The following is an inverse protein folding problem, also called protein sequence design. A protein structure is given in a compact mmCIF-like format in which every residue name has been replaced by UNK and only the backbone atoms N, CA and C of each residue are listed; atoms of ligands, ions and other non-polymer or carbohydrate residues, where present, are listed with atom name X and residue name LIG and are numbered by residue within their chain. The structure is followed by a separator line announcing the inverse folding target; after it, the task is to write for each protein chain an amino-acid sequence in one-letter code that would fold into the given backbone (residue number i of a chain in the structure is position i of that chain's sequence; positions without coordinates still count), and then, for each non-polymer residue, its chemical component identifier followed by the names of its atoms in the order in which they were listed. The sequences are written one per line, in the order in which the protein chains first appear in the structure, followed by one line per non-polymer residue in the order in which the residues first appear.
data_IF_607487239881
#
_entry.id   IF_607487239881
#
_cell.length_a   1.000
_cell.length_b   1.000
_cell.length_c   1.000
_cell.angle_alpha   90.00
_cell.angle_beta   90.00
_cell.angle_gamma   90.00
#
_symmetry.space_group_name_H-M   'P 1'
#
loop_
_entity.id
_entity.type
_entity.pdbx_description
1 polymer ?
#
# COMPACT_ATOMS: atom_id res chain seq x y z
N UNK A 1 -17.76 0.08 -22.97
CA UNK A 1 -17.09 -0.20 -21.91
C UNK A 1 -17.47 -1.22 -20.96
N UNK A 2 -18.53 -2.51 -21.55
CA UNK A 2 -18.77 -3.44 -21.34
C UNK A 2 -18.33 -4.45 -22.26
N UNK A 3 -17.43 -4.13 -22.80
CA UNK A 3 -16.92 -5.73 -23.92
C UNK A 3 -15.94 -5.96 -23.19
N UNK A 4 -15.03 -5.05 -22.20
CA UNK A 4 -13.45 -5.61 -21.71
C UNK A 4 -13.61 -6.68 -20.65
N UNK A 5 -15.01 -6.84 -19.98
CA UNK A 5 -14.75 -7.88 -18.94
C UNK A 5 -15.26 -9.50 -19.82
N UNK A 6 -15.18 -9.58 -20.67
CA UNK A 6 -15.75 -10.89 -21.68
C UNK A 6 -14.33 -11.70 -21.71
N UNK A 7 -13.59 -11.50 -20.39
CA UNK A 7 -12.41 -12.56 -20.44
C UNK A 7 -13.28 -13.58 -20.23
N UNK A 8 -12.89 -15.36 -20.44
CA UNK A 8 -12.90 -16.19 -20.72
C UNK A 8 -14.24 -16.62 -19.25
N UNK A 9 -14.81 -17.32 -19.95
CA UNK A 9 -16.40 -17.11 -18.74
C UNK A 9 -16.40 -17.97 -17.81
N UNK A 10 -14.89 -17.85 -17.41
CA UNK A 10 -15.07 -18.88 -16.41
C UNK A 10 -15.33 -18.37 -14.70
N UNK A 11 -15.62 -18.95 -14.17
CA UNK A 11 -16.51 -18.55 -12.47
C UNK A 11 -14.87 -18.38 -12.03
N UNK A 12 -14.41 -17.52 -11.17
CA UNK A 12 -13.95 -17.19 -10.37
C UNK A 12 -14.15 -18.42 -9.01
N UNK A 13 -13.44 -19.34 -8.63
CA UNK A 13 -13.36 -20.15 -7.85
C UNK A 13 -13.68 -20.14 -6.58
N UNK A 14 -14.41 -20.79 -5.36
CA UNK A 14 -15.19 -20.02 -4.26
C UNK A 14 -14.25 -20.02 -3.29
N UNK A 15 -13.27 -21.30 -3.26
CA UNK A 15 -11.74 -20.62 -2.75
C UNK A 15 -11.29 -19.30 -2.34
N UNK A 16 -11.15 -18.32 -3.86
CA UNK A 16 -10.73 -17.19 -4.38
C UNK A 16 -11.89 -16.13 -3.35
N UNK A 17 -12.83 -16.80 -3.93
CA UNK A 17 -13.82 -15.58 -3.27
C UNK A 17 -14.03 -15.30 -1.67
N UNK A 18 -13.65 -16.52 -1.08
CA UNK A 18 -13.53 -16.64 0.37
C UNK A 18 -11.95 -16.12 0.65
N UNK A 19 -11.14 -16.22 0.00
CA UNK A 19 -9.99 -15.28 -0.10
C UNK A 19 -10.30 -13.44 -0.35
N UNK A 20 -10.66 -13.10 -1.39
CA UNK A 20 -11.38 -12.08 -1.24
C UNK A 20 -12.16 -10.92 -0.49
N UNK A 21 -12.86 -11.87 0.06
CA UNK A 21 -13.78 -11.58 0.97
C UNK A 21 -13.07 -11.33 2.30
N UNK A 22 -12.37 -12.10 2.54
CA UNK A 22 -11.47 -12.24 3.96
C UNK A 22 -10.45 -11.13 3.90
N UNK A 23 -9.66 -11.10 2.57
CA UNK A 23 -9.12 -9.97 2.51
C UNK A 23 -9.62 -8.38 2.85
N UNK A 24 -11.04 -8.02 2.13
CA UNK A 24 -11.71 -6.76 2.16
C UNK A 24 -11.87 -6.62 3.71
N UNK A 25 -12.55 -7.49 4.56
CA UNK A 25 -12.56 -7.63 6.32
C UNK A 25 -11.08 -7.27 6.81
N UNK A 26 -10.18 -7.63 6.03
CA UNK A 26 -8.70 -7.55 6.87
C UNK A 26 -8.31 -6.29 6.65
N UNK A 27 -8.65 -5.75 5.48
CA UNK A 27 -8.34 -4.02 4.68
C UNK A 27 -8.97 -3.43 5.71
N UNK A 28 -10.08 -3.58 5.98
CA UNK A 28 -11.08 -2.69 6.27
C UNK A 28 -10.36 -2.59 7.88
N UNK A 29 -10.31 -3.64 8.70
CA UNK A 29 -9.95 -3.48 10.30
C UNK A 29 -8.33 -2.56 9.52
N UNK A 30 -7.76 -3.31 9.14
CA UNK A 30 -6.28 -2.33 9.11
C UNK A 30 -6.54 -0.65 8.90
N UNK A 31 -7.18 -0.87 7.88
CA UNK A 31 -7.53 0.37 7.37
C UNK A 31 -8.09 1.65 8.48
N UNK A 32 -8.82 1.26 9.62
CA UNK A 32 -9.16 1.53 10.90
C UNK A 32 -8.34 1.12 11.96
N UNK A 33 -7.40 0.85 12.04
CA UNK A 33 -6.55 0.38 12.90
C UNK A 33 -5.47 1.90 13.27
N UNK A 34 -4.87 2.09 11.65
CA UNK A 34 -4.17 3.39 11.22
C UNK A 34 -4.59 4.59 12.19
N UNK A 35 -5.85 4.94 12.22
CA UNK A 35 -6.01 5.93 12.59
C UNK A 35 -6.21 5.70 14.01
N UNK A 36 -7.00 5.05 14.87
CA UNK A 36 -7.07 4.32 16.09
C UNK A 36 -5.56 4.55 16.51
N UNK A 37 -4.48 3.79 16.52
CA UNK A 37 -3.21 4.46 16.57
C UNK A 37 -2.89 5.49 17.15
N UNK A 38 -3.23 6.40 15.91
CA UNK A 38 -2.55 7.69 16.45
C UNK A 38 -3.69 8.61 17.46
N UNK A 39 -4.77 8.38 16.84
CA UNK A 39 -5.92 8.47 18.54
C UNK A 39 -5.32 7.98 19.93
N UNK A 40 -5.12 7.01 20.04
CA UNK A 40 -4.52 6.55 20.69
C UNK A 40 -3.55 6.66 21.71
N UNK A 41 -2.26 7.51 21.18
CA UNK A 41 -1.12 8.33 21.73
C UNK A 41 -1.31 9.81 21.46
N UNK A 42 -2.48 9.90 20.55
CA UNK A 42 -2.41 11.81 20.30
C UNK A 42 -2.17 12.65 21.61
N UNK A 43 -1.87 14.12 21.45
CA UNK A 43 -1.67 14.98 22.40
C UNK A 43 0.13 15.34 22.46
N UNK A 44 0.44 15.44 23.90
CA UNK A 44 1.46 15.72 23.75
C UNK A 44 3.21 14.85 23.72
N UNK A 45 4.14 14.62 23.16
CA UNK A 45 4.88 13.96 21.95
C UNK A 45 4.10 12.92 21.01
N UNK A 46 2.66 12.93 20.81
CA UNK A 46 1.82 12.11 20.10
C UNK A 46 2.79 11.36 18.25
N UNK A 47 3.40 12.71 18.28
CA UNK A 47 3.61 12.60 16.95
C UNK A 47 5.35 11.21 16.96
N UNK A 48 5.85 11.68 18.31
CA UNK A 48 6.77 11.09 18.12
C UNK A 48 6.89 9.17 19.05
N UNK A 49 5.42 9.75 19.63
CA UNK A 49 5.00 8.16 20.33
C UNK A 49 4.56 7.21 18.97
N UNK A 50 3.65 8.00 17.41
CA UNK A 50 3.37 7.37 16.25
C UNK A 50 4.71 6.73 15.95
N UNK A 51 5.46 7.33 15.72
CA UNK A 51 7.03 7.24 14.90
C UNK A 51 7.27 6.01 15.57
N UNK A 52 7.81 6.01 16.89
CA UNK A 52 8.20 4.89 17.57
C UNK A 52 7.64 3.64 17.19
N UNK A 53 6.32 3.74 17.35
CA UNK A 53 5.11 2.43 16.89
C UNK A 53 5.42 1.86 15.79
N UNK A 54 5.57 2.95 14.74
CA UNK A 54 5.33 2.52 13.19
C UNK A 54 6.22 1.66 12.94
N UNK A 55 7.64 2.09 13.43
CA UNK A 55 9.12 1.54 12.76
C UNK A 55 8.77 -0.31 12.81
N UNK A 56 8.74 -1.06 13.67
CA UNK A 56 8.86 -1.95 13.77
C UNK A 56 8.08 -2.93 13.12
N UNK A 57 6.75 -2.51 12.85
CA UNK A 57 6.09 -2.90 11.29
C UNK A 57 6.37 -3.47 10.45
N UNK A 58 6.45 -2.43 9.54
CA UNK A 58 6.77 -3.07 7.95
C UNK A 58 8.64 -3.44 7.77
N UNK A 59 9.20 -3.49 9.32
CA UNK A 59 10.06 -4.05 9.21
C UNK A 59 10.29 -5.48 9.72
N UNK A 60 9.64 -6.20 10.58
CA UNK A 60 8.98 -7.24 10.81
C UNK A 60 8.32 -7.89 9.50
N UNK A 61 7.39 -7.30 8.95
CA UNK A 61 6.52 -7.81 8.10
C UNK A 61 8.00 -8.45 6.77
N UNK A 62 8.60 -7.07 6.44
CA UNK A 62 10.02 -7.18 5.21
C UNK A 62 10.51 -8.70 5.49
N UNK A 63 11.27 -8.54 6.69
CA UNK A 63 12.02 -9.41 7.41
C UNK A 63 11.66 -11.45 6.97
N UNK A 64 9.74 -11.25 7.39
CA UNK A 64 9.18 -12.05 7.75
C UNK A 64 8.62 -12.96 6.38
N UNK A 65 8.13 -12.22 5.51
CA UNK A 65 7.86 -12.08 4.51
C UNK A 65 8.41 -13.31 3.43
N UNK A 66 8.97 -13.46 3.64
CA UNK A 66 9.86 -14.83 2.58
C UNK A 66 9.91 -15.97 3.36
N UNK A 67 9.74 -15.85 4.66
CA UNK A 67 9.83 -17.47 5.67
C UNK A 67 8.53 -17.55 5.30
N UNK A 68 7.59 -16.84 5.65
CA UNK A 68 6.11 -17.55 5.63
C UNK A 68 5.61 -17.85 4.25
N UNK A 69 6.09 -16.98 3.01
CA UNK A 69 5.90 -17.48 1.75
C UNK A 69 6.71 -19.24 1.52
N UNK A 70 7.63 -19.59 2.35
CA UNK A 70 8.49 -20.81 2.19
C UNK A 70 7.79 -21.50 2.81
N UNK A 71 7.24 -21.28 4.13
CA UNK A 71 6.61 -22.24 5.73
C UNK A 71 5.62 -22.63 4.75
N UNK A 72 4.59 -21.57 3.72
CA UNK A 72 3.21 -21.90 3.50
C UNK A 72 3.53 -22.84 2.51
N UNK A 73 4.12 -22.91 1.63
CA UNK A 73 4.80 -24.27 0.72
C UNK A 73 4.27 -24.95 1.23
N UNK A 74 5.15 -25.79 2.23
CA UNK A 74 5.66 -26.60 3.08
C UNK A 74 4.32 -27.28 3.86
N UNK A 75 3.50 -26.98 4.67
CA UNK A 75 2.37 -26.28 5.54
C UNK A 75 0.96 -26.19 5.32
N UNK A 76 0.93 -25.55 4.24
CA UNK A 76 -0.03 -25.52 3.35
C UNK A 76 -0.68 -23.89 3.54
N UNK A 77 -1.01 -23.65 2.22
CA UNK A 77 -1.14 -21.76 2.50
C UNK A 77 -2.41 -21.20 3.46
N UNK A 78 -3.60 -22.24 3.46
CA UNK A 78 -4.65 -22.02 4.15
C UNK A 78 -4.12 -21.89 5.64
N UNK A 79 -3.24 -22.69 6.40
CA UNK A 79 -2.71 -22.80 7.52
C UNK A 79 -2.05 -21.84 7.92
N UNK A 80 -0.95 -20.83 7.43
CA UNK A 80 -0.42 -20.04 7.70
C UNK A 80 -1.05 -18.87 7.25
N UNK A 81 -1.88 -18.37 6.46
CA UNK A 81 -3.18 -17.64 6.72
C UNK A 81 -3.98 -17.02 7.36
N UNK A 82 -4.68 -18.28 8.06
CA UNK A 82 -5.67 -18.40 9.32
C UNK A 82 -4.47 -18.04 10.40
N UNK A 83 -3.26 -18.74 10.39
CA UNK A 83 -2.63 -18.14 11.85
C UNK A 83 -2.10 -16.61 11.79
N UNK A 84 -1.98 -16.18 10.85
CA UNK A 84 -1.47 -14.77 10.84
C UNK A 84 -2.35 -13.73 10.91
N UNK A 85 -3.69 -14.08 10.34
CA UNK A 85 -4.91 -13.14 10.30
C UNK A 85 -5.86 -13.54 12.04
N UNK A 86 -5.05 -14.58 12.63
CA UNK A 86 -5.43 -14.92 14.04
C UNK A 86 -4.35 -14.30 15.43
N UNK A 87 -3.06 -14.13 14.85
CA UNK A 87 -2.20 -13.29 15.55
C UNK A 87 -2.87 -12.10 15.64
N UNK A 88 -3.01 -11.47 14.29
CA UNK A 88 -3.22 -9.68 14.10
C UNK A 88 -4.74 -9.78 15.25
N UNK A 89 -5.56 -10.93 15.16
CA UNK A 89 -6.88 -10.35 16.22
C UNK A 89 -6.28 -10.57 17.61
N UNK A 90 -5.41 -11.39 17.83
CA UNK A 90 -5.09 -11.05 19.04
C UNK A 90 -4.08 -10.14 19.85
N UNK A 91 -3.30 -9.29 18.72
CA UNK A 91 -2.36 -8.58 18.85
C UNK A 91 -3.49 -7.19 19.43
N UNK A 92 -4.16 -7.01 17.99
CA UNK A 92 -4.92 -5.63 18.42
C UNK A 92 -5.71 -5.98 19.57
N UNK A 93 -6.51 -6.82 20.03
CA UNK A 93 -6.88 -7.21 21.34
C UNK A 93 -5.97 -6.64 22.58
N UNK A 94 -4.95 -6.60 22.58
CA UNK A 94 -3.70 -6.61 23.12
C UNK A 94 -3.05 -5.04 23.76
N UNK A 95 -3.41 -4.42 22.47
CA UNK A 95 -3.58 -2.92 22.17
C UNK A 95 -4.32 -2.46 23.01
N UNK A 96 -5.69 -2.64 24.40
CA UNK A 96 -6.32 -2.17 24.52
C UNK A 96 -5.65 -2.30 26.15
N UNK A 97 -4.32 -3.22 26.26
CA UNK A 97 -4.13 -2.80 27.66
C UNK A 97 -2.84 -2.15 27.96
N UNK A 98 -2.54 -1.69 27.05
CA UNK A 98 -1.77 -0.68 27.59
C UNK A 98 -1.37 0.58 26.19
N UNK A 99 -1.32 1.84 26.93
CA UNK A 99 -0.61 2.95 25.77
C UNK A 99 1.05 3.31 25.95
N UNK A 100 1.58 2.13 27.07
CA UNK A 100 3.04 2.48 26.70
C UNK A 100 3.34 2.65 25.32
N UNK A 101 3.90 3.06 24.90
CA UNK A 101 5.20 3.42 23.28
C UNK A 101 5.49 2.53 22.95
N UNK A 102 6.18 1.72 24.27
CA UNK A 102 7.49 0.82 23.90
C UNK A 102 6.59 -0.66 24.01
N UNK A 103 5.38 -0.76 24.88
CA UNK A 103 4.67 -2.11 24.76
C UNK A 103 3.98 -2.07 23.17
N UNK A 104 3.45 -0.59 22.84
CA UNK A 104 2.81 -0.85 21.40
C UNK A 104 3.64 -1.07 20.11
N UNK A 105 4.92 -0.53 20.42
CA UNK A 105 5.75 -0.84 19.33
C UNK A 105 6.19 -2.27 19.03
N UNK A 106 6.57 -3.14 20.20
CA UNK A 106 6.70 -4.38 20.19
C UNK A 106 5.65 -5.23 19.56
N UNK A 107 4.70 -4.77 20.17
CA UNK A 107 3.21 -5.41 19.85
C UNK A 107 2.72 -5.27 18.06
N UNK A 108 3.25 -3.88 17.70
CA UNK A 108 2.77 -3.83 16.32
C UNK A 108 3.86 -4.35 15.74
N UNK A 109 5.24 -4.81 15.90
CA UNK A 109 6.36 -5.47 15.48
C UNK A 109 5.98 -6.74 14.97
N UNK A 110 5.11 -7.44 16.08
CA UNK A 110 4.56 -8.71 16.28
C UNK A 110 3.13 -8.92 14.89
N UNK A 111 2.53 -7.76 14.91
CA UNK A 111 1.47 -7.40 14.31
C UNK A 111 2.14 -7.68 12.43
N UNK A 112 3.08 -6.82 12.14
CA UNK A 112 3.91 -7.27 11.04
C UNK A 112 4.61 -8.60 10.37
N UNK A 113 5.11 -9.48 11.71
CA UNK A 113 4.87 -10.78 11.66
C UNK A 113 3.63 -11.74 11.18
N UNK A 114 2.55 -11.11 11.32
CA UNK A 114 0.85 -11.85 11.33
C UNK A 114 0.54 -11.12 10.27
N UNK A 115 0.77 -10.24 9.64
CA UNK A 115 0.64 -9.18 7.94
C UNK A 115 1.41 -10.41 7.27
N UNK A 116 2.74 -10.40 7.45
CA UNK A 116 3.55 -11.21 6.44
C UNK A 116 2.99 -12.68 6.38
N UNK A 117 2.83 -13.31 7.20
CA UNK A 117 2.10 -14.48 7.23
C UNK A 117 0.31 -14.36 6.44
N UNK A 118 0.21 -13.55 6.16
CA UNK A 118 -1.18 -13.64 5.86
C UNK A 118 -0.93 -12.57 4.15
N UNK A 119 -0.25 -12.20 3.65
CA UNK A 119 -0.35 -11.23 2.51
C UNK A 119 0.53 -12.04 1.35
N UNK A 120 1.93 -12.58 1.90
CA UNK A 120 2.57 -13.34 0.65
C UNK A 120 2.00 -14.86 0.80
N UNK A 121 1.24 -15.46 1.62
CA UNK A 121 0.86 -16.71 1.04
C UNK A 121 -0.55 -16.27 0.41
N UNK A 122 -1.20 -15.25 0.72
CA UNK A 122 -2.47 -15.19 0.20
C UNK A 122 -2.57 -15.14 -1.88
N UNK A 123 -1.58 -14.11 -1.76
CA UNK A 123 -1.23 -13.96 -3.45
C UNK A 123 -0.79 -14.96 -3.82
N UNK A 124 0.38 -16.44 -3.15
CA UNK A 124 0.66 -17.48 -3.86
C UNK A 124 -0.51 -18.33 -4.00
N UNK A 125 -1.15 -18.30 -2.97
CA UNK A 125 -3.26 -19.15 -3.31
C UNK A 125 -3.53 -18.85 -4.82
N UNK A 126 -3.63 -17.57 -5.06
CA UNK A 126 -4.13 -16.82 -6.32
C UNK A 126 -3.15 -17.67 -7.26
N UNK A 127 -1.87 -17.25 -7.18
CA UNK A 127 -1.15 -17.83 -8.56
C UNK A 127 -1.42 -19.51 -8.67
N UNK A 128 -1.74 -20.14 -7.51
CA UNK A 128 -1.38 -21.59 -7.44
C UNK A 128 -2.88 -22.22 -8.13
N UNK A 129 -4.09 -21.47 -8.11
CA UNK A 129 -5.32 -21.71 -8.30
C UNK A 129 -6.20 -20.98 -9.51
N UNK A 130 -5.39 -19.49 -10.39
CA UNK A 130 -5.64 -19.25 -11.21
C UNK A 130 -5.06 -19.46 -12.30
N UNK A 131 -6.05 -19.55 -13.41
CA UNK A 131 -5.86 -20.30 -14.71
C UNK A 131 -4.20 -19.20 -15.62
N UNK A 132 -3.36 -19.66 -16.10
CA UNK A 132 -2.19 -18.36 -16.72
C UNK A 132 -2.95 -17.75 -17.32
N UNK A 133 -3.81 -17.75 -18.28
CA UNK A 133 -4.82 -17.03 -19.11
C UNK A 133 -5.79 -15.64 -17.56
N UNK A 134 -6.10 -15.93 -17.01
CA UNK A 134 -6.59 -15.43 -15.58
C UNK A 134 -6.19 -15.14 -14.67
N UNK A 135 -4.92 -15.24 -14.82
CA UNK A 135 -3.95 -14.79 -13.30
C UNK A 135 -4.09 -13.21 -13.04
N UNK A 136 -4.02 -12.64 -14.02
CA UNK A 136 -4.09 -10.89 -14.17
C UNK A 136 -5.39 -10.49 -13.40
N UNK A 137 -6.10 -11.30 -14.18
CA UNK A 137 -7.84 -10.66 -13.63
C UNK A 137 -7.94 -11.02 -11.75
N UNK A 138 -7.45 -12.45 -11.75
CA UNK A 138 -7.42 -12.70 -10.01
C UNK A 138 -7.04 -11.85 -9.12
N UNK A 139 -5.57 -11.73 -9.74
CA UNK A 139 -4.36 -10.63 -8.35
C UNK A 139 -5.69 -9.35 -8.42
N UNK A 140 -5.82 -8.53 -9.76
CA UNK A 140 -6.61 -7.72 -9.56
C UNK A 140 -8.20 -7.37 -9.06
N UNK A 141 -8.70 -8.54 -8.70
CA UNK A 141 -9.76 -8.57 -7.61
C UNK A 141 -9.04 -8.39 -6.31
N UNK A 142 -8.10 -9.04 -5.71
CA UNK A 142 -7.27 -8.90 -4.67
C UNK A 142 -7.06 -7.86 -3.89
N UNK A 143 -6.31 -6.60 -5.21
CA UNK A 143 -6.50 -5.51 -5.29
C UNK A 143 -7.41 -4.52 -5.36
N UNK A 144 -8.33 -4.82 -5.91
CA UNK A 144 -9.58 -4.19 -5.65
C UNK A 144 -10.17 -4.59 -4.22
N UNK A 145 -10.12 -5.62 -3.84
CA UNK A 145 -10.89 -5.92 -2.29
C UNK A 145 -9.67 -4.99 -0.99
N UNK A 146 -8.42 -5.09 -1.52
CA UNK A 146 -7.48 -4.38 -1.04
C UNK A 146 -7.85 -2.97 -0.45
N UNK A 147 -7.56 -2.41 -2.17
CA UNK A 147 -7.75 -0.66 -1.99
C UNK A 147 -9.76 -0.45 -1.45
N UNK A 148 -10.68 -1.20 -1.84
CA UNK A 148 -11.89 -0.86 -1.13
C UNK A 148 -12.14 -1.21 0.10
N UNK A 149 -11.27 -2.35 1.04
CA UNK A 149 -11.02 -2.88 2.03
C UNK A 149 -10.58 -1.35 2.98
N UNK A 150 -9.29 -0.61 2.14
CA UNK A 150 -8.50 0.41 2.76
C UNK A 150 -9.28 1.92 3.08
N UNK A 151 -10.32 2.20 1.91
CA UNK A 151 -10.94 3.30 1.64
C UNK A 151 -12.07 3.17 2.67
N UNK A 152 -13.26 2.02 3.13
CA UNK A 152 -14.16 1.58 4.16
C UNK A 152 -13.31 1.94 5.43
N UNK A 153 -12.11 1.00 5.53
CA UNK A 153 -11.42 1.33 6.88
C UNK A 153 -11.19 2.32 7.43
N UNK A 154 -10.73 3.36 6.70
CA UNK A 154 -10.22 4.80 6.99
C UNK A 154 -11.43 5.61 7.42
N UNK A 155 -12.41 5.49 6.55
CA UNK A 155 -13.56 6.54 6.70
C UNK A 155 -14.25 6.01 8.09
N UNK A 156 -14.40 4.22 8.49
CA UNK A 156 -15.03 3.20 9.65
C UNK A 156 -14.37 4.21 10.75
N UNK A 157 -12.75 3.82 10.38
CA UNK A 157 -12.05 4.69 11.69
C UNK A 157 -12.02 5.69 12.10
N UNK A 158 -12.55 6.56 11.29
CA UNK A 158 -12.56 8.42 11.42
C UNK A 158 -13.54 8.40 12.30
N UNK A 159 -14.50 7.74 12.24
CA UNK A 159 -16.15 7.77 12.85
C UNK A 159 -15.75 6.78 14.01
N UNK A 160 -14.96 5.16 14.43
CA UNK A 160 -14.79 5.30 15.53
C UNK A 160 -13.96 6.17 16.20
N UNK A 161 -12.97 6.62 15.95
CA UNK A 161 -12.09 7.59 16.77
C UNK A 161 -12.97 9.12 17.44
N UNK A 162 -13.68 9.32 16.24
CA UNK A 162 -14.82 10.22 17.05
C UNK A 162 -16.28 9.85 18.61
N UNK A 163 -16.74 9.28 17.70
CA UNK A 163 -17.95 8.33 18.43
C UNK A 163 -17.49 7.57 19.45
N UNK A 164 -16.50 6.98 19.40
CA UNK A 164 -16.12 5.38 20.84
C UNK A 164 -15.08 6.14 21.40
N UNK A 165 -14.72 5.01 22.46
CA UNK A 165 -13.87 5.15 23.04
C UNK A 165 -12.14 4.52 22.34
N UNK A 166 -11.16 4.35 22.38
CA UNK A 166 -10.40 4.08 21.28
C UNK A 166 -10.57 2.63 21.47
N UNK A 167 -10.01 2.29 22.97
CA UNK A 167 -9.97 0.63 23.37
C UNK A 167 -11.34 0.14 22.69
N UNK A 168 -12.66 0.55 22.96
CA UNK A 168 -13.75 -0.26 21.95
C UNK A 168 -13.22 -0.03 20.49
N UNK A 169 -12.99 0.61 20.35
CA UNK A 169 -12.14 1.11 18.49
C UNK A 169 -11.27 -0.76 18.22
N UNK A 170 -10.52 -0.94 19.03
CA UNK A 170 -9.63 -1.93 18.91
C UNK A 170 -10.25 -3.12 19.30
N UNK A 171 -10.87 -3.51 20.19
CA UNK A 171 -12.25 -4.82 20.06
C UNK A 171 -12.94 -4.32 19.01
N UNK A 172 -13.64 -3.73 18.47
CA UNK A 172 -14.19 -3.83 16.90
C UNK A 172 -13.22 -4.51 16.08
N UNK A 173 -12.46 -3.56 15.76
CA UNK A 173 -11.10 -4.48 14.94
C UNK A 173 -10.90 -5.68 15.10
N UNK A 174 -10.46 -5.54 16.39
CA UNK A 174 -10.23 -7.48 16.87
C UNK A 174 -11.30 -8.50 16.25
N UNK A 175 -12.60 -7.54 16.69
CA UNK A 175 -13.61 -8.66 16.33
C UNK A 175 -13.77 -8.87 14.64
N UNK A 176 -13.43 -7.88 14.06
CA UNK A 176 -13.57 -8.22 12.20
C UNK A 176 -12.25 -9.23 12.38
N UNK A 177 -11.31 -9.01 12.55
CA UNK A 177 -10.34 -9.96 12.20
C UNK A 177 -10.14 -11.48 12.77
N UNK A 178 -10.69 -11.51 13.63
CA UNK A 178 -11.23 -12.69 14.30
C UNK A 178 -12.35 -13.35 13.42
N UNK A 179 -13.37 -12.61 13.24
CA UNK A 179 -14.40 -12.76 12.20
C UNK A 179 -13.81 -13.34 10.74
N UNK A 180 -12.62 -12.69 10.40
CA UNK A 180 -12.24 -13.11 8.86
C UNK A 180 -10.85 -14.33 9.18
N UNK A 181 -10.37 -14.77 10.43
CA UNK A 181 -9.67 -15.79 10.39
C UNK A 181 -10.90 -17.35 11.01
N UNK A 182 -11.71 -17.10 11.21
CA UNK A 182 -13.17 -17.72 11.75
C UNK A 182 -13.41 -17.99 9.95
N UNK A 183 -13.79 -17.12 8.77
CA UNK A 183 -14.40 -17.39 7.81
C UNK A 183 -12.86 -18.09 6.77
N UNK A 184 -12.10 -17.83 7.00
CA UNK A 184 -10.36 -18.37 6.47
C UNK A 184 -10.56 -19.90 6.86
N UNK A 185 -10.77 -20.35 8.28
CA UNK A 185 -10.53 -21.65 8.81
C UNK A 185 -11.72 -22.30 8.27
N UNK A 186 -13.10 -22.01 8.58
CA UNK A 186 -14.20 -22.67 7.61
C UNK A 186 -14.46 -23.02 6.57
N UNK A 187 -13.99 -22.03 5.55
CA UNK A 187 -14.72 -21.54 4.22
C UNK A 187 -13.73 -22.17 3.42
N UNK A 188 -12.28 -21.94 3.90
CA UNK A 188 -10.97 -21.75 3.14
C UNK A 188 -10.76 -23.72 2.98
N UNK A 189 -10.75 -24.23 1.72
CA UNK A 189 -10.35 -25.45 1.43
C UNK A 189 -9.29 -25.99 1.69
N UNK A 190 -8.85 -26.84 2.54
CA UNK A 190 -7.25 -27.52 3.03
C UNK A 190 -6.84 -27.75 1.63
N UNK A 191 -5.73 -27.43 1.00
CA UNK A 191 -4.90 -27.66 -0.18
C UNK A 191 -4.03 -28.88 0.10
N UNK A 192 -3.71 -29.72 -1.12
CA UNK A 192 -3.16 -31.34 -0.49
C UNK A 192 -1.88 -30.39 -0.72
N UNK A 193 -0.52 -30.45 0.18
CA UNK A 193 0.60 -30.12 -0.41
C UNK A 193 0.93 -30.32 -1.58
N UNK A 194 1.38 -29.68 -2.28
CA UNK A 194 1.89 -30.12 -3.61
C UNK A 194 3.49 -30.36 -3.17
N UNK A 195 4.31 -31.81 -3.38
CA UNK A 195 5.59 -32.03 -2.80
C UNK A 195 6.66 -31.37 -3.61
N UNK A 196 6.54 -30.93 -4.41
CA UNK A 196 7.72 -30.12 -5.52
C UNK A 196 7.31 -28.69 -5.70
N UNK A 197 8.29 -27.70 -4.65
CA UNK A 197 8.33 -26.54 -4.74
C UNK A 197 9.45 -26.32 -6.11
N UNK A 198 9.26 -26.17 -7.03
CA UNK A 198 10.36 -26.11 -8.21
C UNK A 198 10.08 -24.63 -8.18
N UNK A 199 11.40 -24.37 -8.00
CA UNK A 199 12.27 -22.57 -8.07
C UNK A 199 11.08 -21.76 -6.84
N UNK A 200 12.02 -21.56 -5.67
CA UNK A 200 11.98 -20.09 -5.03
C UNK A 200 12.68 -19.32 -5.71
N UNK A 201 12.16 -18.36 -5.80
CA UNK A 201 12.70 -17.02 -6.05
C UNK A 201 14.40 -16.74 -5.49
N UNK A 202 15.34 -17.43 -5.76
CA UNK A 202 17.00 -17.32 -5.52
C UNK A 202 17.70 -15.76 -6.09
N UNK A 203 18.41 -15.70 -4.93
CA UNK A 203 19.11 -14.60 -5.12
C UNK A 203 19.99 -13.91 -6.65
N UNK A 204 20.22 -15.66 -7.33
CA UNK A 204 20.16 -15.54 -8.50
C UNK A 204 19.29 -14.65 -9.60
N UNK A 205 18.03 -15.23 -9.14
CA UNK A 205 16.73 -14.45 -10.12
C UNK A 205 16.37 -13.63 -9.52
N UNK A 206 16.56 -12.71 -8.65
CA UNK A 206 16.75 -11.45 -8.41
C UNK A 206 17.63 -10.47 -8.66
N UNK A 207 19.15 -10.83 -9.17
CA UNK A 207 20.41 -10.67 -9.70
C UNK A 207 19.64 -10.52 -11.35
N UNK A 208 19.18 -11.19 -11.52
CA UNK A 208 18.41 -11.54 -13.37
C UNK A 208 17.71 -10.57 -13.76
N UNK A 209 16.51 -9.97 -12.68
CA UNK A 209 15.70 -9.37 -12.64
C UNK A 209 16.06 -7.68 -12.70
N UNK A 210 17.03 -7.74 -11.67
CA UNK A 210 17.65 -5.98 -12.07
C UNK A 210 18.76 -5.78 -13.29
N UNK A 211 19.29 -7.03 -14.18
CA UNK A 211 20.08 -6.93 -15.38
C UNK A 211 18.80 -6.08 -16.18
N UNK A 212 17.64 -5.97 -16.13
CA UNK A 212 16.36 -5.55 -16.78
C UNK A 212 16.50 -4.13 -16.77
N UNK A 213 16.88 -3.39 -17.91
CA UNK A 213 17.20 -2.28 -17.75
C UNK A 213 16.35 -0.99 -16.97
N UNK A 214 14.96 -1.09 -17.73
CA UNK A 214 13.55 -1.16 -17.63
C UNK A 214 13.36 -0.92 -16.34
N UNK A 215 13.48 -2.07 -15.44
CA UNK A 215 13.28 -2.45 -13.99
C UNK A 215 14.21 -1.54 -13.35
N UNK A 216 15.64 -1.87 -13.29
CA UNK A 216 16.24 -1.18 -12.56
C UNK A 216 16.14 0.86 -12.79
N UNK A 217 15.69 1.29 -13.96
CA UNK A 217 15.40 2.46 -14.14
C UNK A 217 14.15 2.60 -13.38
N UNK A 218 13.32 1.71 -13.20
CA UNK A 218 11.99 2.28 -12.72
C UNK A 218 11.80 2.07 -10.93
N UNK A 219 12.42 1.03 -10.55
CA UNK A 219 12.91 0.33 -9.29
C UNK A 219 12.96 1.70 -7.84
N UNK A 220 14.01 2.54 -8.55
CA UNK A 220 14.08 3.49 -7.37
C UNK A 220 12.95 4.43 -6.81
N UNK A 221 11.91 5.11 -8.03
CA UNK A 221 11.11 5.74 -8.80
C UNK A 221 10.46 5.49 -7.63
N UNK A 222 9.88 3.55 -7.91
CA UNK A 222 8.97 3.28 -6.88
C UNK A 222 9.04 3.30 -5.51
N UNK A 223 10.69 2.91 -5.05
CA UNK A 223 10.85 3.19 -3.51
C UNK A 223 10.36 4.34 -3.09
N UNK A 224 10.84 5.46 -3.85
CA UNK A 224 10.39 6.94 -3.34
C UNK A 224 8.77 7.06 -3.29
N UNK A 225 7.73 6.85 -4.23
CA UNK A 225 6.74 6.73 -4.15
C UNK A 225 6.16 5.74 -3.45
N UNK A 226 6.68 4.81 -2.52
CA UNK A 226 6.41 3.94 -1.52
C UNK A 226 6.62 4.45 -0.51
N UNK A 227 8.20 5.45 -0.28
CA UNK A 227 8.35 6.09 0.90
C UNK A 227 7.48 7.29 0.86
N UNK A 228 6.67 7.80 0.11
CA UNK A 228 5.98 9.17 -0.01
C UNK A 228 4.76 8.60 0.64
N UNK A 229 4.30 7.29 0.36
CA UNK A 229 2.99 7.02 0.83
C UNK A 229 2.98 6.19 2.37
N UNK A 230 3.92 5.36 2.22
CA UNK A 230 4.34 5.55 3.90
C UNK A 230 4.18 6.50 4.77
N UNK A 231 4.95 7.92 4.65
CA UNK A 231 5.11 9.35 5.02
C UNK A 231 3.20 9.27 5.71
N UNK A 232 2.74 9.68 4.01
CA UNK A 232 1.20 10.34 4.25
C UNK A 232 0.79 9.41 5.61
N UNK A 233 0.58 7.66 4.97
CA UNK A 233 -0.13 7.23 5.72
C UNK A 233 -0.15 7.55 7.31
N UNK A 234 1.45 7.35 8.17
CA UNK A 234 1.85 7.00 9.59
C UNK A 234 1.95 8.75 9.73
N UNK A 235 2.29 9.64 9.48
CA UNK A 235 2.37 10.80 10.06
C UNK A 235 0.90 11.86 9.75
N UNK A 236 0.45 11.81 8.80
CA UNK A 236 -0.70 12.51 8.99
C UNK A 236 -1.93 12.59 9.49
N UNK A 237 -2.58 11.45 9.76
CA UNK A 237 -3.71 11.30 10.57
C UNK A 237 -3.07 12.05 12.05
N UNK A 238 -2.14 11.91 12.88
CA UNK A 238 -1.66 12.43 13.77
C UNK A 238 -1.29 13.62 13.48
N UNK A 239 -0.69 14.20 12.49
CA UNK A 239 -0.42 15.62 12.37
C UNK A 239 -1.50 16.38 12.30
N UNK A 240 -2.72 16.22 11.79
CA UNK A 240 -4.03 16.49 11.81
C UNK A 240 -4.87 16.38 13.48
N UNK A 241 -5.02 15.10 13.88
CA UNK A 241 -5.65 15.18 15.25
C UNK A 241 -5.15 15.89 16.17
N UNK A 242 -3.22 16.24 15.91
CA UNK A 242 -3.16 17.25 16.99
C UNK A 242 -3.46 19.03 16.53
N UNK A 243 -3.89 18.88 15.41
CA UNK A 243 -4.84 20.12 15.12
C UNK A 243 -6.18 20.21 15.17
N UNK A 244 -6.66 19.51 16.18
CA UNK A 244 -7.85 19.23 16.33
C UNK A 244 -8.85 19.04 15.32
N UNK A 245 -8.17 18.69 14.40
CA UNK A 245 -9.30 17.79 13.32
C UNK A 245 -10.04 16.52 13.76
N UNK A 246 -11.72 16.59 13.40
CA UNK A 246 -12.25 15.99 13.59
C UNK A 246 -11.67 14.00 12.62
N UNK A 247 -11.63 13.51 13.74
CA UNK A 247 -11.52 12.06 13.37
C UNK A 247 -12.29 11.42 12.21
N UNK A 248 -13.62 12.03 12.06
CA UNK A 248 -14.13 11.18 10.60
C UNK A 248 -14.10 12.29 9.52
N UNK A 249 -13.76 13.49 9.72
CA UNK A 249 -13.14 14.20 8.51
C UNK A 249 -12.26 13.74 8.22
N UNK A 250 -11.02 13.46 9.06
CA UNK A 250 -9.66 12.77 8.46
C UNK A 250 -9.98 11.50 7.92
N UNK A 251 -11.10 10.44 8.08
CA UNK A 251 -11.81 9.09 7.62
C UNK A 251 -11.92 9.30 6.38
N UNK A 252 -12.89 10.42 6.21
CA UNK A 252 -13.51 10.91 4.94
C UNK A 252 -11.90 11.24 3.63
N UNK A 253 -11.31 12.30 4.58
CA UNK A 253 -10.00 12.75 3.32
C UNK A 253 -9.56 11.57 3.20
N UNK A 254 -8.81 10.52 3.85
CA UNK A 254 -8.16 9.21 3.62
C UNK A 254 -8.98 8.37 2.40
N UNK A 255 -10.26 8.09 2.81
CA UNK A 255 -11.41 7.62 2.06
C UNK A 255 -11.32 8.19 0.79
N UNK A 256 -11.30 9.32 0.65
CA UNK A 256 -11.50 10.22 -0.39
C UNK A 256 -10.58 10.27 -1.50
N UNK A 257 -9.32 10.70 -0.80
CA UNK A 257 -7.57 9.66 -1.19
C UNK A 257 -7.45 8.79 -1.95
N UNK A 258 -8.33 7.64 -0.91
CA UNK A 258 -8.04 6.12 -1.73
C UNK A 258 -9.14 6.21 -2.97
N UNK A 259 -9.68 6.65 -3.20
CA UNK A 259 -10.61 6.62 -4.21
C UNK A 259 -10.63 7.41 -5.48
N UNK A 260 -9.64 8.56 -5.30
CA UNK A 260 -8.86 8.84 -6.47
C UNK A 260 -7.75 7.98 -6.30
N UNK A 261 -6.84 7.65 -5.76
CA UNK A 261 -6.11 6.71 -6.50
C UNK A 261 -6.43 5.45 -6.66
N UNK A 262 -7.15 4.90 -6.21
CA UNK A 262 -7.92 3.65 -6.62
C UNK A 262 -8.96 3.61 -7.86
N UNK A 263 -9.69 4.20 -8.12
CA UNK A 263 -11.46 3.89 -8.85
C UNK A 263 -10.39 4.23 -10.19
N UNK A 264 -9.71 5.04 -10.76
CA UNK A 264 -9.11 4.53 -12.10
C UNK A 264 -8.09 3.94 -12.68
N UNK A 265 -7.56 3.39 -11.48
CA UNK A 265 -6.45 2.23 -11.83
C UNK A 265 -7.00 1.42 -13.23
N UNK A 266 -8.00 0.40 -13.15
CA UNK A 266 -8.09 -0.13 -14.51
C UNK A 266 -8.58 0.53 -15.92
N UNK A 267 -9.13 2.32 -15.73
CA UNK A 267 -8.50 2.71 -16.72
C UNK A 267 -6.99 3.01 -17.23
N UNK A 268 -6.69 3.21 -16.15
CA UNK A 268 -5.03 3.35 -16.49
C UNK A 268 -4.53 2.70 -16.91
N UNK A 269 -4.60 1.40 -16.63
CA UNK A 269 -4.07 0.13 -16.85
C UNK A 269 -4.20 -0.03 -18.41
N UNK A 270 -5.26 0.10 -18.67
CA UNK A 270 -5.71 0.05 -19.94
C UNK A 270 -5.40 1.38 -21.29
N UNK A 271 -4.98 2.52 -20.53
CA UNK A 271 -4.44 3.77 -21.19
C UNK A 271 -3.01 3.57 -21.32
N UNK A 272 -2.26 2.51 -20.12
CA UNK A 272 -0.97 2.77 -20.40
C UNK A 272 -0.72 1.09 -21.50
N UNK A 273 -1.89 0.38 -22.03
CA UNK A 273 -1.76 -0.48 -23.34
C UNK A 273 -2.03 0.25 -24.13
N UNK A 274 -2.33 1.11 -24.35
CA UNK A 274 -2.00 2.34 -25.68
C UNK A 274 -1.29 2.68 -25.71
N UNK A 275 -1.00 3.60 -24.84
CA UNK A 275 0.16 5.01 -24.84
C UNK A 275 1.66 4.35 -24.55
N UNK A 276 1.53 3.61 -23.96
CA UNK A 276 2.99 2.44 -23.44
C UNK A 276 2.84 2.99 -21.67
N UNK A 277 3.87 2.23 -21.38
CA UNK A 277 3.89 2.08 -19.72
C UNK A 277 4.23 3.41 -18.99
N UNK A 278 5.59 3.64 -19.76
CA UNK A 278 6.29 5.03 -19.41
C UNK A 278 5.59 6.35 -19.26
N UNK A 279 5.18 6.78 -20.47
CA UNK A 279 4.44 7.93 -20.03
C UNK A 279 3.08 7.75 -19.19
N UNK A 280 2.44 7.10 -18.58
CA UNK A 280 1.56 6.49 -18.15
C UNK A 280 2.20 7.27 -16.68
N UNK A 281 3.01 6.09 -16.45
CA UNK A 281 3.65 6.27 -14.99
C UNK A 281 4.21 7.90 -14.85
N UNK A 282 5.17 8.05 -16.31
CA UNK A 282 5.57 9.83 -16.16
C UNK A 282 4.39 11.22 -15.41
N UNK A 283 3.03 10.62 -16.40
CA UNK A 283 1.68 11.06 -16.04
C UNK A 283 1.58 11.17 -14.76
N UNK A 284 1.86 9.77 -13.76
CA UNK A 284 1.67 9.45 -11.94
C UNK A 284 2.59 10.60 -11.52
N UNK A 285 3.66 10.29 -11.82
CA UNK A 285 4.74 10.80 -10.80
C UNK A 285 4.77 12.26 -11.08
N UNK A 286 4.18 12.89 -12.10
CA UNK A 286 3.95 14.40 -11.99
C UNK A 286 2.98 15.00 -11.54
N UNK A 287 1.66 14.29 -11.11
CA UNK A 287 0.74 14.66 -10.86
C UNK A 287 0.80 14.48 -9.12
N UNK A 288 1.87 13.70 -8.75
CA UNK A 288 2.20 13.46 -7.30
C UNK A 288 2.94 14.63 -6.90
N UNK A 289 3.60 14.74 -8.14
CA UNK A 289 4.66 16.35 -7.66
C UNK A 289 3.63 17.72 -7.57
N UNK A 290 3.00 17.18 -8.33
CA UNK A 290 1.95 18.86 -8.68
C UNK A 290 0.86 18.83 -7.32
N UNK A 291 0.45 17.83 -6.62
CA UNK A 291 -0.06 17.59 -5.37
C UNK A 291 0.87 18.38 -4.03
N UNK A 292 2.23 17.95 -4.21
CA UNK A 292 3.22 18.14 -3.00
C UNK A 292 3.30 19.80 -3.49
N UNK A 293 3.67 20.15 -4.49
CA UNK A 293 3.61 21.68 -5.02
C UNK A 293 2.66 22.82 -4.70
N UNK A 294 0.98 21.95 -4.59
CA UNK A 294 0.19 22.55 -4.36
C UNK A 294 -0.20 22.72 -2.80
N UNK A 295 0.46 21.80 -2.37
CA UNK A 295 0.44 21.60 -0.76
C UNK A 295 1.36 22.69 -0.22
N UNK A 296 2.58 22.96 -1.01
CA UNK A 296 3.86 23.86 -0.38
C UNK A 296 3.16 25.63 -0.82
N UNK A 297 2.92 25.51 -2.06
CA UNK A 297 2.73 26.66 -2.57
C UNK A 297 1.69 27.61 -2.32
N UNK A 298 0.29 26.69 -2.08
CA UNK A 298 -1.13 26.66 -1.69
C UNK A 298 -1.72 26.30 -0.04
N UNK A 299 -1.32 26.59 1.01
CA UNK A 299 -1.67 25.83 1.85
C UNK A 299 -3.35 25.84 2.24
N UNK A 300 -3.66 27.34 1.90
CA UNK A 300 -5.05 27.48 2.10
C UNK A 300 -5.82 27.29 1.27
N UNK A 301 -5.79 27.01 0.01
CA UNK A 301 -6.00 26.58 -1.37
C UNK A 301 -7.22 25.72 -1.48
N UNK A 302 -7.00 24.85 -0.56
CA UNK A 302 -7.82 23.57 -0.76
C UNK A 302 -8.82 23.61 0.83
N UNK A 303 -7.87 23.67 1.89
CA UNK A 303 -8.99 24.03 2.93
C UNK A 303 -8.30 25.02 3.96
N UNK A 304 -9.23 25.48 4.80
CA UNK A 304 -8.60 26.69 6.00
C UNK A 304 -9.08 26.13 7.34
N UNK A 305 -8.93 26.45 8.40
CA UNK A 305 -9.74 26.24 9.68
C UNK A 305 -9.63 27.58 10.50
N UNK A 306 -11.16 27.10 11.05
CA UNK A 306 -11.92 28.40 12.09
C UNK A 306 -12.16 27.49 13.86
N UNK A 307 -12.62 28.28 14.32
CA UNK A 307 -13.27 28.25 15.50
C UNK A 307 -14.53 26.56 15.58
N UNK A 308 -14.87 27.08 13.94
CA UNK A 308 -15.71 26.20 13.59
C UNK A 308 -15.39 24.36 13.13
N UNK A 309 -13.73 24.32 13.37
CA UNK A 309 -13.62 23.59 12.25
C UNK A 309 -13.15 23.86 11.19
N UNK A 310 -12.39 22.67 10.40
CA UNK A 310 -11.82 22.66 8.94
C UNK A 310 -12.85 22.95 7.81
N UNK A 311 -12.99 23.55 6.84
CA UNK A 311 -13.77 23.55 5.67
C UNK A 311 -12.86 23.71 4.69
N UNK A 312 -13.36 22.91 3.38
CA UNK A 312 -13.09 22.62 2.03
C UNK A 312 -13.32 23.64 1.37
N UNK A 313 -12.17 23.93 0.82
CA UNK A 313 -12.33 25.01 -0.41
C UNK A 313 -12.71 24.72 -1.75
N UNK A 314 -13.74 24.25 -3.15
CA UNK A 314 -13.73 23.69 -3.69
C UNK A 314 -12.49 24.06 -4.89
N UNK A 315 -12.59 25.41 -4.54
CA UNK A 315 -11.08 25.94 -5.74
C UNK A 315 -9.65 24.94 -5.59
N UNK A 316 -9.42 24.79 -4.18
CA UNK A 316 -8.30 24.02 -4.10
C UNK A 316 -8.19 21.90 -4.39
N UNK A 317 -10.15 22.08 -3.47
CA UNK A 317 -10.71 20.35 -3.56
C UNK A 317 -9.86 20.29 -5.00
N UNK A 318 -11.05 20.59 -6.55
CA UNK A 318 -10.97 20.07 -7.55
C UNK A 318 -9.29 19.83 -8.06
N UNK A 319 -8.70 20.63 -8.38
CA UNK A 319 -7.23 20.67 -9.00
C UNK A 319 -6.68 19.16 -8.07
N UNK A 320 -6.46 19.37 -5.85
CA UNK A 320 -6.29 17.84 -5.74
C UNK A 320 -6.86 16.56 -6.07
N UNK A 321 -8.51 16.91 -6.58
CA UNK A 321 -8.84 15.65 -7.11
C UNK A 321 -8.58 15.30 -8.36
N UNK A 322 -8.51 16.15 -9.43
CA UNK A 322 -7.72 15.89 -10.58
C UNK A 322 -6.73 15.62 -10.79
N UNK A 323 -5.36 15.78 -9.95
CA UNK A 323 -4.09 15.16 -9.66
C UNK A 323 -4.09 14.38 -8.49
N UNK A 324 -5.02 14.00 -7.59
CA UNK A 324 -5.31 12.32 -7.45
C UNK A 324 -5.73 11.35 -8.02
N UNK A 325 -6.35 11.69 -9.10
CA UNK A 325 -7.11 10.54 -10.01
C UNK A 325 -5.72 10.35 -10.94
N UNK A 326 -5.07 11.53 -11.26
CA UNK A 326 -3.97 11.23 -12.21
C UNK A 326 -2.25 10.59 -11.32
N UNK A 327 -2.34 10.44 -10.39
CA UNK A 327 -1.71 10.00 -9.03
C UNK A 327 -1.96 8.58 -9.40
N UNK A 328 -2.93 8.10 -9.39
CA UNK A 328 -3.30 6.51 -9.75
C UNK A 328 -2.86 6.15 -10.82
N UNK A 329 -2.20 6.52 -11.99
CA UNK A 329 -1.82 6.16 -12.51
C UNK A 329 -0.56 5.06 -12.70
N UNK A 330 0.32 6.28 -11.58
CA UNK A 330 1.72 5.17 -11.67
C UNK A 330 1.59 3.80 -11.67
N UNK A 331 1.03 3.22 -10.24
CA UNK A 331 0.75 1.85 -9.76
C UNK A 331 0.53 0.36 -11.00
N UNK A 332 -0.73 0.57 -11.54
CA UNK A 332 -0.93 0.03 -12.78
C UNK A 332 -0.21 -0.09 -13.65
N UNK A 333 0.57 0.67 -14.45
CA UNK A 333 1.57 0.86 -15.48
C UNK A 333 2.78 0.67 -14.89
N UNK A 334 3.26 0.48 -13.22
CA UNK A 334 4.45 0.12 -13.15
C UNK A 334 4.68 -1.40 -12.59
N UNK A 335 3.21 -1.94 -12.30
CA UNK A 335 2.79 -3.30 -12.46
C UNK A 335 3.59 -4.29 -13.82
N UNK A 336 2.51 -3.06 -14.83
CA UNK A 336 1.98 -3.69 -15.84
C UNK A 336 3.79 -4.09 -16.34
N UNK A 337 4.68 -2.66 -16.51
CA UNK A 337 6.19 -2.92 -16.88
C UNK A 337 7.22 -3.78 -16.50
N UNK A 338 7.09 -3.98 -15.02
CA UNK A 338 7.27 -5.36 -13.82
C UNK A 338 7.07 -6.98 -15.33
N UNK A 339 5.68 -6.64 -15.32
CA UNK A 339 5.35 -7.97 -15.61
C UNK A 339 5.79 -8.41 -17.04
N UNK A 340 5.83 -7.14 -18.26
CA UNK A 340 6.43 -7.22 -19.35
C UNK A 340 7.92 -6.97 -19.51
N UNK A 341 8.55 -7.14 -18.42
CA UNK A 341 9.90 -7.10 -18.73
C UNK A 341 10.34 -8.57 -17.85
N UNK A 342 9.59 -9.62 -17.36
CA UNK A 342 9.79 -10.50 -16.80
C UNK A 342 9.72 -11.43 -17.73
N UNK A 343 10.84 -12.52 -17.69
CA UNK A 343 10.76 -14.00 -18.05
C UNK A 343 9.81 -14.48 -17.97
N UNK A 344 9.34 -15.21 -17.80
CA UNK A 344 8.12 -16.81 -17.31
C UNK A 344 8.87 -16.71 -16.30
N UNK A 345 10.10 -17.22 -15.82
CA UNK A 345 10.48 -18.20 -15.19
C UNK A 345 11.43 -17.33 -13.99
N UNK A 346 11.17 -15.81 -14.30
CA UNK A 346 11.34 -14.63 -13.21
C UNK A 346 10.31 -14.18 -12.58
N UNK A 347 8.99 -14.36 -13.25
CA UNK A 347 7.79 -13.66 -12.71
C UNK A 347 8.03 -13.35 -11.34
N UNK A 348 7.34 -14.55 -10.29
CA UNK A 348 7.78 -14.80 -9.15
C UNK A 348 8.75 -13.97 -8.27
N UNK A 349 10.00 -13.64 -8.66
CA UNK A 349 10.50 -13.03 -8.16
C UNK A 349 10.47 -11.27 -8.61
N UNK A 350 10.00 -10.72 -9.54
CA UNK A 350 9.70 -9.63 -10.10
C UNK A 350 8.65 -8.96 -9.23
N UNK A 351 7.67 -9.70 -8.83
CA UNK A 351 6.31 -9.59 -8.10
C UNK A 351 7.19 -9.45 -6.57
N UNK A 352 7.50 -10.42 -6.12
CA UNK A 352 8.43 -10.16 -4.80
C UNK A 352 9.42 -8.88 -4.88
N UNK A 353 10.05 -8.62 -5.65
CA UNK A 353 10.61 -7.21 -5.48
C UNK A 353 9.54 -5.92 -5.83
N UNK A 354 8.34 -5.99 -6.16
CA UNK A 354 7.90 -5.13 -6.34
C UNK A 354 7.00 -5.09 -5.05
N UNK A 355 6.77 -6.18 -4.06
CA UNK A 355 6.37 -5.97 -2.18
C UNK A 355 7.00 -5.91 -1.53
N UNK A 356 8.77 -5.94 -1.83
CA UNK A 356 9.35 -5.67 -1.22
C UNK A 356 9.90 -4.12 -1.20
N UNK A 357 10.12 -3.43 -1.94
CA UNK A 357 10.00 -2.07 -2.92
C UNK A 357 8.66 -1.18 -1.67
N UNK A 358 7.36 -1.60 -1.63
CA UNK A 358 6.41 -1.60 -0.76
C UNK A 358 6.52 -1.28 0.93
N UNK A 359 7.17 -2.57 1.21
CA UNK A 359 7.70 -3.27 2.82
C UNK A 359 9.13 -1.98 3.16
N UNK A 360 9.62 -1.72 2.15
CA UNK A 360 10.69 -1.21 2.36
C UNK A 360 10.97 0.45 2.68
N UNK A 361 10.01 0.85 1.24
CA UNK A 361 9.52 2.25 1.72
C UNK A 361 8.58 2.80 2.94
N UNK A 362 7.83 1.93 3.03
CA UNK A 362 7.23 1.94 4.37
C UNK A 362 8.03 2.15 5.78
N UNK A 363 8.79 1.16 5.77
CA UNK A 363 10.34 1.30 6.57
C UNK A 363 10.97 2.79 6.41
N UNK A 364 11.38 3.00 5.11
CA UNK A 364 12.56 3.84 5.13
C UNK A 364 11.61 5.51 5.59
N UNK A 365 10.26 5.32 5.52
CA UNK A 365 9.54 6.61 5.24
C UNK A 365 9.40 6.35 6.92
N UNK A 366 8.81 6.08 7.98
CA UNK A 366 8.83 5.31 9.33
C UNK A 366 10.09 5.94 10.16
N UNK A 367 11.59 5.50 9.37
CA UNK A 367 12.48 5.55 9.59
C UNK A 367 12.95 7.20 9.80
N UNK A 368 12.83 7.16 8.98
CA UNK A 368 13.28 8.63 8.28
C UNK A 368 12.56 9.89 9.29
N UNK A 369 11.01 9.81 9.13
CA UNK A 369 9.86 10.61 9.92
C UNK A 369 10.59 10.66 11.54
N UNK A 370 10.95 9.40 12.10
CA UNK A 370 11.16 9.17 13.16
C UNK A 370 12.71 10.15 13.46
N UNK A 371 13.65 9.82 12.78
CA UNK A 371 15.00 10.62 12.13
C UNK A 371 14.28 12.51 12.73
N UNK A 372 13.83 12.96 11.70
CA UNK A 372 13.40 13.82 11.83
C UNK A 372 12.68 14.85 13.01
N UNK A 373 12.03 13.63 13.58
CA UNK A 373 10.76 14.42 14.72
C UNK A 373 12.18 14.43 15.70
N UNK A 374 13.32 13.12 16.33
CA UNK A 374 13.94 13.13 17.14
C UNK A 374 15.20 14.69 16.76
N UNK A 375 15.55 14.85 15.59
CA UNK A 375 16.15 15.87 15.46
C UNK A 375 15.91 17.86 15.17
N UNK A 376 14.32 17.83 15.09
CA UNK A 376 14.06 19.22 14.65
C UNK A 376 12.70 19.16 15.94
N UNK A 377 12.54 18.38 16.87
CA UNK A 377 11.49 18.57 17.66
C UNK A 377 9.95 18.07 17.22
N UNK A 378 8.86 17.75 17.93
CA UNK A 378 7.82 17.36 16.96
C UNK A 378 6.96 18.61 16.53
N UNK A 379 7.22 20.12 17.05
CA UNK A 379 6.50 21.24 16.24
C UNK A 379 6.72 21.59 15.21
N UNK A 380 7.74 21.31 15.00
CA UNK A 380 8.61 21.44 13.76
C UNK A 380 8.69 20.36 12.65
N UNK A 381 8.79 19.17 12.82
CA UNK A 381 9.04 18.07 11.98
C UNK A 381 7.46 17.73 11.34
N UNK A 382 6.18 18.29 11.20
CA UNK A 382 5.36 18.62 10.43
C UNK A 382 5.98 18.72 9.14
N UNK A 383 6.86 20.28 8.58
CA UNK A 383 6.86 21.63 7.92
C UNK A 383 8.31 20.48 7.53
N UNK A 384 9.08 19.86 8.33
CA UNK A 384 10.44 19.03 7.62
C UNK A 384 9.78 17.54 7.18
N UNK A 385 9.15 17.02 7.59
CA UNK A 385 8.29 15.94 6.97
C UNK A 385 7.75 16.65 5.26
N UNK A 386 7.46 17.12 5.46
CA UNK A 386 6.49 17.91 3.87
C UNK A 386 7.86 18.60 2.91
N UNK A 387 8.65 19.27 3.27
CA UNK A 387 9.99 19.65 2.48
C UNK A 387 10.83 18.36 1.96
N UNK A 388 10.72 17.21 2.96
CA UNK A 388 11.52 16.31 2.48
C UNK A 388 10.33 15.60 1.56
N UNK A 389 9.56 15.07 1.54
CA UNK A 389 8.32 14.72 0.68
C UNK A 389 9.00 15.56 -0.83
N UNK A 390 8.78 16.60 -0.50
CA UNK A 390 9.07 17.64 -2.12
C UNK A 390 10.05 17.24 -2.46
N UNK A 391 11.44 17.42 -1.79
CA UNK A 391 12.34 16.72 -2.13
C UNK A 391 12.88 15.07 -3.00
N UNK A 392 11.78 14.32 -2.08
CA UNK A 392 11.76 13.43 -2.90
C UNK A 392 11.16 13.20 -4.07
N UNK A 393 9.43 13.52 -4.08
CA UNK A 393 9.19 13.72 -5.48
C UNK A 393 9.63 14.32 -6.23
N UNK A 394 10.41 15.57 -6.55
CA UNK A 394 11.32 16.46 -7.10
C UNK A 394 12.54 15.04 -7.70
N UNK A 395 12.97 14.59 -6.96
CA UNK A 395 14.01 13.27 -7.32
C UNK A 395 13.63 12.18 -8.41
N UNK A 396 12.07 12.03 -8.05
CA UNK A 396 11.40 11.07 -8.63
C UNK A 396 11.04 11.54 -10.14
N UNK A 397 10.87 12.93 -10.24
CA UNK A 397 10.80 13.04 -11.22
C UNK A 397 11.59 13.72 -12.19
N UNK A 398 12.97 14.30 -11.86
CA UNK A 398 14.32 14.09 -12.31
C UNK A 398 14.43 12.64 -12.93
N UNK A 399 14.59 11.56 -12.08
CA UNK A 399 14.97 9.98 -12.60
C UNK A 399 13.46 9.69 -13.51
N UNK A 400 12.08 10.25 -13.29
CA UNK A 400 11.63 9.70 -14.54
C UNK A 400 11.37 10.05 -15.42
N UNK A 401 12.04 11.77 -15.61
CA UNK A 401 12.31 12.61 -16.78
C UNK A 401 13.57 11.68 -18.07
N UNK A 402 14.79 11.23 -17.39
CA UNK A 402 15.90 10.45 -17.49
C UNK A 402 15.33 8.82 -17.68
N UNK A 403 14.49 8.50 -17.64
CA UNK A 403 13.70 7.21 -17.84
C UNK A 403 13.40 7.34 -19.13
N UNK A 404 12.52 8.64 -19.34
CA UNK A 404 11.48 9.21 -19.88
C UNK A 404 12.76 8.55 -21.63
N UNK A 405 13.09 9.83 -21.61
CA UNK A 405 14.11 10.23 -21.93
C UNK A 405 15.18 9.30 -23.11
N UNK A 406 15.44 8.13 -21.68
CA UNK A 406 16.44 7.02 -22.50
C UNK A 406 15.27 5.90 -23.21
N UNK A 407 13.83 5.95 -22.87
CA UNK A 407 13.22 5.13 -23.62
C UNK A 407 12.44 5.48 -24.95
N UNK A 408 12.55 7.13 -24.75
CA UNK A 408 12.61 7.42 -25.72
C UNK A 408 13.57 7.12 -27.43
N UNK A 409 14.91 7.33 -27.07
CA UNK A 409 16.10 7.40 -27.69
C UNK A 409 16.11 5.58 -27.86
N UNK A 410 15.57 4.84 -27.51
CA UNK A 410 16.00 3.55 -27.75
C UNK A 410 14.69 3.10 -28.78
N UNK A 411 13.35 4.06 -28.38
CA UNK A 411 12.58 3.55 -30.15
C UNK A 411 12.78 4.62 -31.24
N UNK A 412 13.30 5.84 -31.06
CA UNK A 412 14.60 5.54 -32.62
C UNK A 412 15.01 5.04 -33.06
N UNK A 413 16.25 4.32 -32.47
CA UNK A 413 17.23 3.48 -32.55
C UNK A 413 16.66 2.40 -33.40
N UNK A 414 16.00 1.79 -32.51
CA UNK A 414 14.98 0.61 -33.43
C UNK A 414 14.20 0.84 -34.10
N UNK A 415 13.81 2.19 -34.62
CA UNK A 415 12.88 2.76 -36.17
C UNK A 415 14.39 2.15 -37.13
N UNK A 416 15.75 3.12 -36.73
CA UNK A 416 16.23 2.45 -37.64
C UNK A 416 17.04 1.66 -38.45
N UNK A 417 17.17 0.40 -37.51
CA UNK A 417 17.52 -0.61 -37.49
C UNK A 417 16.35 -1.71 -38.45
N UNK A 418 15.42 -1.15 -38.19
CA UNK A 418 14.23 -1.71 -38.79
C UNK A 418 13.57 -1.18 -40.03
N UNK A 419 14.47 -0.65 -40.87
CA UNK A 419 14.20 0.06 -42.33
C UNK A 419 15.21 0.17 -43.36
N UNK A 420 15.91 -1.40 -43.18
CA UNK A 420 17.05 -1.64 -44.14
C UNK A 420 16.55 -3.41 -44.46
#
# INVERSE_FOLDING_TARGET
MFKIFKGSGAKTPWHLRVLYLSTFLLRIAFGALLLLISAYVAGEEGLLKVAIIAVPYPLAEMVTANYFGILSDRIGRKTIIVFGTTLAAVIVTLYTLSNNTWYLAALHGIHGIGAAATVAPAIAMIADHAESCDRGRQMGWFDYATFLGYIIGAVVGGFMVELLDVRIGFLMVAIMLGASAVMLYTLLKKEKVKKKAEHYASLADLKRVFKVREIRLMFPIWLIIATLLGLAITYLPIILLNQDVKGSTIGVMFGAAGVALGLLQPFWGKVSDIVGRIPVMAYGVFSIFGIVVMLLAFPDSAFYQDDAGIHFKLIGMIPLGILGLGAGAFVPAALALMADSSDAQCYGATMGLYSFALGFGAFVAESLGLAIIVMTGSDKAPGWILYFAAALIGLAVVMMIIFFVFAMAKRRLGKVEGSC
#
